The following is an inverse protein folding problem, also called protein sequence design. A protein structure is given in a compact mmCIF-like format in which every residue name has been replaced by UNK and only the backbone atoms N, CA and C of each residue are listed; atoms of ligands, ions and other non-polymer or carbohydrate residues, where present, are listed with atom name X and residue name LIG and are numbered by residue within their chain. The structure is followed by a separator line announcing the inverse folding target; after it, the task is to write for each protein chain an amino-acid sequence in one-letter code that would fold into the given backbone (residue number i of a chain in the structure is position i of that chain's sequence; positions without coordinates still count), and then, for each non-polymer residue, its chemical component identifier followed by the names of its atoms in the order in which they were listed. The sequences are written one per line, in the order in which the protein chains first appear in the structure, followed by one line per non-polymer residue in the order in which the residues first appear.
data_IF_390305855423
#
_entry.id   IF_390305855423
#
_cell.length_a   1.000
_cell.length_b   1.000
_cell.length_c   1.000
_cell.angle_alpha   90.00
_cell.angle_beta   90.00
_cell.angle_gamma   90.00
#
_symmetry.space_group_name_H-M   'P 1'
#
loop_
_entity.id
_entity.type
_entity.pdbx_description
1 polymer ?
#
# COMPACT_ATOMS: atom_id res chain seq x y z
N UNK A 1 5.28 -20.39 3.59
CA UNK A 1 5.36 -18.49 3.79
C UNK A 1 5.92 -18.00 3.02
N UNK A 2 5.61 -17.61 1.72
CA UNK A 2 6.60 -16.71 0.50
C UNK A 2 7.20 -15.29 1.51
N UNK A 3 8.24 -15.39 1.27
CA UNK A 3 8.82 -14.06 1.86
C UNK A 3 8.20 -13.16 1.26
N UNK A 4 8.26 -11.65 1.17
CA UNK A 4 7.54 -10.74 1.13
C UNK A 4 9.15 -10.54 -0.13
N UNK A 5 8.62 -9.85 -1.11
CA UNK A 5 9.57 -10.17 -2.48
C UNK A 5 10.90 -9.19 -1.93
N UNK A 6 10.25 -8.27 -1.58
CA UNK A 6 11.11 -6.38 -0.88
C UNK A 6 12.39 -7.01 -0.29
N UNK A 7 12.07 -7.81 0.87
CA UNK A 7 13.34 -7.84 1.78
C UNK A 7 13.77 -9.45 1.18
N UNK A 8 13.73 -10.18 0.14
CA UNK A 8 14.39 -11.22 -0.77
C UNK A 8 15.07 -11.09 -1.77
N UNK A 9 15.00 -9.90 -2.30
CA UNK A 9 15.53 -8.85 -3.07
C UNK A 9 17.10 -8.23 -3.21
N UNK A 10 17.42 -8.31 -1.64
CA UNK A 10 18.30 -7.36 -0.96
C UNK A 10 19.26 -8.54 -0.76
N UNK A 11 20.66 -8.17 -1.29
CA UNK A 11 21.62 -8.40 -0.94
C UNK A 11 22.07 -9.21 0.09
N UNK A 12 22.62 -10.19 0.14
CA UNK A 12 22.47 -11.34 1.44
C UNK A 12 22.67 -10.68 2.59
N UNK A 13 23.85 -9.97 2.90
CA UNK A 13 24.33 -9.42 4.23
C UNK A 13 23.78 -8.15 4.48
N UNK A 14 23.18 -7.51 3.68
CA UNK A 14 22.24 -6.25 3.85
C UNK A 14 20.90 -6.34 4.51
N UNK A 15 20.43 -7.87 3.56
CA UNK A 15 19.12 -8.51 4.75
C UNK A 15 19.34 -8.88 6.13
N UNK A 16 20.88 -9.68 6.24
CA UNK A 16 21.10 -9.98 7.53
C UNK A 16 20.99 -8.76 8.13
N UNK A 17 21.63 -7.78 7.79
CA UNK A 17 21.68 -6.97 8.90
C UNK A 17 20.75 -6.11 9.34
N UNK A 18 19.29 -6.47 8.20
CA UNK A 18 17.90 -5.50 8.38
C UNK A 18 17.70 -6.38 9.32
N UNK A 19 17.37 -7.76 9.08
CA UNK A 19 16.89 -8.71 9.92
C UNK A 19 17.79 -8.75 11.39
N UNK A 20 18.93 -8.60 12.07
CA UNK A 20 19.58 -8.61 12.82
C UNK A 20 19.03 -7.39 13.84
N UNK A 21 19.04 -5.72 12.97
CA UNK A 21 18.21 -4.60 13.62
C UNK A 21 16.90 -5.14 13.99
N UNK A 22 16.33 -5.71 13.77
CA UNK A 22 14.22 -6.32 13.44
C UNK A 22 14.43 -7.11 14.46
N UNK A 23 15.16 -7.83 15.20
CA UNK A 23 15.71 -8.95 16.16
C UNK A 23 15.89 -8.34 17.67
N UNK A 24 16.44 -7.38 17.50
CA UNK A 24 18.14 -6.38 18.96
C UNK A 24 17.64 -5.24 19.19
N UNK A 25 15.99 -4.11 18.27
CA UNK A 25 15.85 -2.93 18.39
C UNK A 25 16.88 -2.18 17.46
N UNK A 26 17.98 -1.93 18.53
CA UNK A 26 19.09 -0.86 18.29
C UNK A 26 20.66 -1.18 18.31
N UNK A 27 22.03 -1.52 17.67
CA UNK A 27 22.96 -2.10 18.02
C UNK A 27 24.28 -1.29 17.37
N UNK A 28 25.07 -1.46 18.04
CA UNK A 28 26.66 -1.10 16.79
C UNK A 28 27.03 -1.37 16.10
N UNK A 29 28.11 -0.91 15.32
CA UNK A 29 28.77 -1.35 14.44
C UNK A 29 29.01 -2.55 14.76
N UNK A 30 30.14 -2.83 15.66
CA UNK A 30 31.00 -3.76 16.09
C UNK A 30 29.90 -5.30 16.41
N UNK A 31 28.57 -4.87 17.45
CA UNK A 31 28.01 -5.74 17.68
C UNK A 31 26.86 -6.17 15.75
N UNK A 32 26.68 -5.42 15.51
CA UNK A 32 25.94 -5.99 14.39
C UNK A 32 27.31 -6.27 13.63
N UNK A 33 28.38 -6.16 13.39
CA UNK A 33 29.46 -7.00 12.54
C UNK A 33 30.05 -8.31 12.88
N UNK A 34 29.57 -8.49 14.39
CA UNK A 34 30.03 -9.43 15.18
C UNK A 34 28.92 -10.81 15.10
N UNK A 35 27.45 -10.40 15.06
CA UNK A 35 26.14 -10.93 15.11
C UNK A 35 25.95 -11.23 13.05
N UNK A 36 26.61 -10.72 12.62
CA UNK A 36 26.66 -11.09 11.14
C UNK A 36 27.64 -11.43 10.23
N UNK A 37 28.67 -11.66 11.30
CA UNK A 37 29.95 -12.38 10.97
C UNK A 37 30.69 -11.92 9.89
N UNK A 38 30.95 -10.21 10.06
CA UNK A 38 31.69 -10.19 8.73
C UNK A 38 33.04 -8.53 9.64
N UNK A 39 33.47 -8.20 8.92
CA UNK A 39 34.62 -7.24 9.69
C UNK A 39 33.95 -6.19 9.66
N UNK A 40 34.14 -5.20 10.70
CA UNK A 40 33.51 -3.87 11.07
C UNK A 40 33.48 -2.71 9.88
N UNK A 41 34.62 -2.72 9.19
CA UNK A 41 34.85 -1.83 8.16
C UNK A 41 34.19 -2.28 6.56
N UNK A 42 33.61 -3.42 6.04
CA UNK A 42 32.75 -3.65 5.80
C UNK A 42 31.18 -3.32 6.41
N UNK A 43 30.85 -3.65 7.36
CA UNK A 43 29.90 -3.72 8.54
C UNK A 43 29.69 -1.65 8.06
N UNK A 44 30.69 -1.22 8.30
CA UNK A 44 30.18 0.20 7.62
C UNK A 44 29.61 0.34 6.59
N UNK A 45 30.22 0.06 5.34
CA UNK A 45 30.23 0.41 4.09
C UNK A 45 28.69 -0.19 3.95
N UNK A 46 28.50 -1.53 4.63
CA UNK A 46 26.84 -1.53 4.62
C UNK A 46 25.66 -0.72 5.34
N UNK A 47 26.09 -0.10 6.30
CA UNK A 47 25.22 1.00 7.28
C UNK A 47 25.08 2.39 6.44
N UNK A 48 26.41 2.50 5.67
CA UNK A 48 26.21 3.64 4.66
C UNK A 48 25.28 3.85 3.60
N UNK A 49 25.79 2.44 2.81
CA UNK A 49 24.70 2.29 2.28
C UNK A 49 23.39 2.02 2.48
N UNK A 50 22.55 1.06 3.65
CA UNK A 50 21.24 1.14 3.82
C UNK A 50 20.89 2.67 4.56
N UNK A 51 21.74 3.28 5.06
CA UNK A 51 21.20 4.95 5.82
C UNK A 51 21.30 5.48 4.61
N UNK A 52 21.58 6.01 3.44
CA UNK A 52 21.40 6.27 2.42
C UNK A 52 20.47 6.04 1.38
N UNK A 53 19.39 4.73 1.72
CA UNK A 53 18.92 4.08 0.74
C UNK A 53 17.34 4.48 1.81
N UNK A 54 18.17 4.95 3.11
CA UNK A 54 16.77 4.90 4.21
C UNK A 54 16.21 4.28 4.89
N UNK A 55 17.00 3.39 5.40
CA UNK A 55 16.60 1.91 5.55
C UNK A 55 16.70 1.96 6.71
N UNK A 56 18.19 2.43 7.48
CA UNK A 56 18.62 2.34 8.92
C UNK A 56 19.15 4.15 9.35
N UNK A 57 18.74 4.37 10.69
CA UNK A 57 19.03 5.74 11.05
C UNK A 57 19.92 5.71 12.71
N UNK A 58 20.88 6.35 12.94
CA UNK A 58 21.55 6.16 14.19
C UNK A 58 21.66 7.54 15.02
N UNK A 59 21.77 7.11 16.11
CA UNK A 59 22.07 7.86 17.61
C UNK A 59 23.34 7.81 18.16
N UNK A 60 24.00 9.22 18.33
CA UNK A 60 24.86 9.10 19.00
C UNK A 60 24.62 8.98 20.47
N UNK A 61 25.81 7.98 21.23
CA UNK A 61 25.72 7.54 22.14
C UNK A 61 27.32 7.68 22.96
N UNK A 62 27.26 9.10 24.10
CA UNK A 62 28.61 9.25 24.56
C UNK A 62 28.12 8.20 25.91
N UNK A 63 29.78 7.15 25.71
CA UNK A 63 29.93 6.61 26.76
C UNK A 63 31.06 6.96 27.79
N UNK A 64 31.71 7.91 27.69
CA UNK A 64 32.62 8.78 28.62
C UNK A 64 34.10 9.36 27.60
N UNK A 65 34.95 9.25 27.69
CA UNK A 65 35.83 10.58 27.12
C UNK A 65 36.05 9.24 25.90
N UNK A 66 36.42 10.26 24.81
CA UNK A 66 36.41 9.77 23.71
C UNK A 66 35.64 9.43 22.03
N UNK A 67 35.63 9.22 20.78
CA UNK A 67 34.50 9.27 20.26
C UNK A 67 32.95 9.03 20.68
N UNK A 68 31.88 9.37 20.18
CA UNK A 68 31.18 8.79 20.34
C UNK A 68 30.42 7.65 19.37
N UNK A 69 29.94 6.66 20.20
CA UNK A 69 29.34 5.14 19.23
C UNK A 69 28.37 5.37 18.95
N UNK A 70 28.03 4.85 17.72
CA UNK A 70 26.42 4.83 17.02
C UNK A 70 25.69 3.53 17.36
N UNK A 71 24.67 3.89 17.55
CA UNK A 71 23.74 2.62 17.60
C UNK A 71 22.92 3.17 16.55
N UNK A 72 22.79 1.92 15.52
CA UNK A 72 21.75 1.76 14.22
C UNK A 72 20.78 1.26 14.69
N UNK A 73 19.66 1.83 14.18
CA UNK A 73 18.41 1.19 14.04
C UNK A 73 17.48 1.16 13.04
N UNK A 74 16.69 0.40 12.96
CA UNK A 74 15.33 0.77 11.18
C UNK A 74 14.62 1.99 11.86
N UNK A 75 14.81 2.19 9.84
CA UNK A 75 13.59 3.40 9.98
C UNK A 75 11.86 3.29 9.97
N UNK A 76 10.93 3.33 9.81
CA UNK A 76 9.47 3.01 9.79
C UNK A 76 9.66 2.62 7.76
N UNK A 77 10.12 3.01 6.81
CA UNK A 77 10.45 2.78 5.37
C UNK A 77 11.12 1.35 5.36
N UNK A 78 12.25 1.05 6.49
CA UNK A 78 12.73 -1.08 6.45
C UNK A 78 11.68 -1.14 7.00
N UNK A 79 10.62 -1.29 7.71
CA UNK A 79 9.71 -1.58 8.60
C UNK A 79 8.36 -2.11 7.22
N UNK A 80 8.57 -1.44 6.25
CA UNK A 80 7.34 -2.22 4.97
C UNK A 80 8.49 -3.44 4.35
N UNK A 81 9.49 -3.27 4.58
CA UNK A 81 10.66 -4.41 4.10
C UNK A 81 10.03 -6.23 4.36
N UNK A 82 9.41 -6.30 5.70
CA UNK A 82 9.20 -7.39 6.69
C UNK A 82 7.82 -7.97 6.06
N UNK A 83 7.59 -9.45 6.58
CA UNK A 83 6.36 -9.50 5.54
C UNK A 83 5.16 -9.38 7.27
N UNK A 84 3.95 -8.93 5.87
CA UNK A 84 2.95 -8.85 6.87
C UNK A 84 1.74 -9.16 5.96
N UNK A 85 0.77 -9.55 7.06
CA UNK A 85 -0.42 -10.34 6.62
C UNK A 85 -1.63 -9.89 6.72
N UNK A 86 -1.75 -8.62 6.58
CA UNK A 86 -3.43 -7.73 7.09
C UNK A 86 -4.03 -8.39 5.92
N UNK A 87 -3.45 -8.98 4.53
CA UNK A 87 -4.57 -9.20 3.69
C UNK A 87 -5.36 -11.02 4.05
N UNK A 88 -4.59 -11.72 4.77
CA UNK A 88 -4.48 -12.73 5.63
C UNK A 88 -5.62 -12.29 6.68
N UNK A 89 -4.86 -11.50 7.71
CA UNK A 89 -5.87 -11.26 8.62
C UNK A 89 -7.24 -10.73 8.17
N UNK A 90 -7.51 -10.15 7.64
CA UNK A 90 -8.47 -9.50 7.00
C UNK A 90 -9.45 -10.62 6.63
N UNK A 91 -9.09 -11.32 5.48
CA UNK A 91 -10.07 -12.24 4.75
C UNK A 91 -10.22 -13.35 5.87
N UNK A 92 -9.31 -13.39 6.93
CA UNK A 92 -10.01 -14.92 8.32
C UNK A 92 -11.14 -13.50 9.13
N UNK A 93 -10.85 -12.78 9.28
CA UNK A 93 -11.80 -12.23 10.24
C UNK A 93 -13.53 -11.90 9.55
N UNK A 94 -13.10 -11.52 8.24
CA UNK A 94 -14.21 -11.82 7.08
C UNK A 94 -15.01 -12.89 7.08
N UNK A 95 -14.12 -14.24 7.37
CA UNK A 95 -14.62 -15.29 6.96
C UNK A 95 -15.19 -15.41 8.36
N UNK A 96 -14.93 -15.44 9.63
CA UNK A 96 -15.67 -15.23 10.70
C UNK A 96 -16.72 -14.64 11.06
N UNK A 97 -16.75 -13.61 10.67
CA UNK A 97 -18.51 -13.08 10.21
C UNK A 97 -19.01 -13.53 9.29
N UNK A 98 -18.57 -13.68 8.13
CA UNK A 98 -19.75 -14.48 7.28
C UNK A 98 -19.83 -15.89 7.66
N UNK A 99 -19.55 -16.08 8.29
CA UNK A 99 -19.79 -17.70 9.42
C UNK A 99 -21.15 -17.37 10.48
N UNK A 100 -20.75 -16.34 11.09
CA UNK A 100 -22.24 -15.91 11.90
C UNK A 100 -23.26 -15.15 10.93
N UNK A 101 -23.10 -14.57 9.82
CA UNK A 101 -24.08 -14.20 9.23
C UNK A 101 -23.48 -13.90 8.11
N UNK A 102 -24.03 -14.89 6.79
CA UNK A 102 -23.77 -14.49 5.05
C UNK A 102 -23.65 -13.13 5.00
N UNK A 103 -24.61 -12.44 5.05
CA UNK A 103 -24.95 -10.67 4.48
C UNK A 103 -24.09 -9.99 5.49
N UNK A 104 -23.32 -10.00 6.43
CA UNK A 104 -22.75 -9.09 6.95
C UNK A 104 -21.83 -8.36 5.91
N UNK A 105 -21.14 -9.14 5.23
CA UNK A 105 -20.25 -8.92 4.76
C UNK A 105 -20.45 -7.85 3.57
N UNK A 106 -21.62 -7.76 3.03
CA UNK A 106 -22.18 -7.44 1.73
C UNK A 106 -22.13 -5.86 2.59
N UNK A 107 -22.99 -5.91 4.17
CA UNK A 107 -22.97 -4.64 4.94
C UNK A 107 -21.94 -3.82 5.29
N UNK A 108 -21.11 -4.57 5.50
CA UNK A 108 -19.78 -4.02 5.97
C UNK A 108 -19.01 -3.13 4.62
N UNK A 109 -19.22 -3.75 3.33
CA UNK A 109 -18.27 -3.26 2.42
C UNK A 109 -19.43 -2.29 1.80
N UNK A 110 -21.01 -2.62 2.01
CA UNK A 110 -21.47 -1.14 1.54
C UNK A 110 -21.66 -0.09 2.50
N UNK A 111 -21.58 -0.26 3.52
CA UNK A 111 -21.09 0.98 4.77
C UNK A 111 -19.81 1.60 4.71
N UNK A 112 -18.63 1.02 4.09
CA UNK A 112 -17.69 1.32 3.97
C UNK A 112 -17.70 2.17 2.34
N UNK A 113 -18.47 1.71 1.49
CA UNK A 113 -18.70 2.58 0.11
C UNK A 113 -19.46 3.85 0.38
N UNK A 114 -20.12 3.30 1.37
CA UNK A 114 -21.25 5.21 1.38
C UNK A 114 -20.03 6.16 2.20
N UNK A 115 -19.50 5.46 3.18
CA UNK A 115 -18.27 6.81 3.64
C UNK A 115 -17.48 7.28 3.02
N UNK A 116 -17.01 6.09 1.58
CA UNK A 116 -16.44 6.74 0.63
C UNK A 116 -17.04 7.87 -0.36
N UNK A 117 -18.02 7.53 -0.33
CA UNK A 117 -19.26 8.53 -1.07
C UNK A 117 -18.71 10.04 -0.72
N UNK A 118 -19.32 9.82 0.59
CA UNK A 118 -19.77 11.14 1.49
C UNK A 118 -18.11 11.92 1.30
N UNK A 119 -17.36 11.45 1.47
CA UNK A 119 -16.05 11.90 1.98
C UNK A 119 -15.61 12.61 0.57
N UNK A 120 -15.54 11.78 -0.97
CA UNK A 120 -15.42 12.41 -2.49
C UNK A 120 -16.16 13.17 -2.12
N UNK A 121 -17.75 13.56 -2.13
CA UNK A 121 -18.26 14.72 -2.32
C UNK A 121 -18.18 15.52 -1.65
N UNK A 122 -17.37 15.74 -0.43
CA UNK A 122 -16.55 17.22 0.00
C UNK A 122 -15.92 17.24 -0.71
N UNK A 123 -15.18 16.26 -1.44
CA UNK A 123 -13.77 16.84 -2.17
C UNK A 123 -14.43 17.48 -3.85
N UNK A 124 -15.28 17.20 -4.51
CA UNK A 124 -15.98 17.07 -5.65
C UNK A 124 -17.29 18.16 -5.69
N UNK A 125 -17.44 18.58 -4.54
CA UNK A 125 -18.60 19.59 -4.23
C UNK A 125 -18.11 20.95 -5.26
N UNK A 126 -18.96 21.72 -6.14
CA UNK A 126 -18.76 22.43 -6.94
C UNK A 126 -18.57 22.07 -8.47
N UNK A 127 -17.92 21.24 -8.55
CA UNK A 127 -16.92 20.45 -9.60
C UNK A 127 -17.75 19.90 -10.97
N UNK A 128 -17.54 20.65 -11.95
CA UNK A 128 -18.13 19.73 -13.38
C UNK A 128 -18.00 18.06 -13.48
N UNK A 129 -18.35 17.37 -14.53
CA UNK A 129 -18.04 16.03 -14.91
C UNK A 129 -16.18 15.65 -14.56
N UNK A 130 -15.68 16.57 -15.53
CA UNK A 130 -14.12 16.34 -15.34
C UNK A 130 -13.76 16.73 -14.27
N UNK A 131 -13.89 18.04 -13.77
CA UNK A 131 -13.45 18.07 -12.46
C UNK A 131 -13.98 16.92 -11.34
N UNK A 132 -14.78 16.35 -11.23
CA UNK A 132 -15.45 15.24 -10.49
C UNK A 132 -14.19 13.83 -10.76
N UNK A 133 -13.95 13.56 -12.27
CA UNK A 133 -13.57 12.89 -12.44
C UNK A 133 -11.92 12.64 -12.30
N UNK A 134 -11.28 13.82 -12.45
CA UNK A 134 -9.99 14.17 -12.13
C UNK A 134 -9.64 14.50 -10.21
N UNK A 135 -10.72 14.21 -9.11
CA UNK A 135 -10.71 14.42 -7.51
C UNK A 135 -10.54 12.63 -7.51
N UNK A 136 -12.05 11.84 -8.23
CA UNK A 136 -11.91 10.77 -7.69
C UNK A 136 -10.86 9.89 -7.99
N UNK A 137 -9.95 10.08 -9.31
CA UNK A 137 -8.61 9.49 -9.84
C UNK A 137 -7.78 10.13 -8.66
N UNK A 138 -7.87 10.88 -8.29
CA UNK A 138 -6.49 11.56 -7.22
C UNK A 138 -6.93 10.89 -5.83
N UNK A 139 -8.36 10.56 -5.32
CA UNK A 139 -8.93 10.21 -4.40
C UNK A 139 -8.25 8.35 -4.53
N UNK A 140 -8.36 7.73 -5.69
CA UNK A 140 -8.23 6.25 -6.18
C UNK A 140 -6.61 6.08 -5.78
N UNK A 141 -5.39 7.21 -6.67
CA UNK A 141 -4.32 7.25 -6.69
C UNK A 141 -3.45 7.33 -5.33
N UNK A 142 -4.10 7.83 -4.32
CA UNK A 142 -3.99 8.24 -2.74
C UNK A 142 -3.90 6.74 -1.95
N UNK A 143 -5.39 6.28 -2.39
CA UNK A 143 -5.43 4.99 -1.72
C UNK A 143 -5.07 3.81 -2.39
N UNK A 144 -3.82 4.14 -3.34
CA UNK A 144 -2.51 3.20 -3.65
C UNK A 144 -3.41 2.06 -5.06
N UNK A 145 -4.07 2.43 -5.56
CA UNK A 145 -5.06 2.49 -7.46
C UNK A 145 -4.06 2.50 -8.04
N UNK A 146 -2.91 2.95 -8.02
CA UNK A 146 -2.33 3.80 -9.18
C UNK A 146 -3.04 4.01 -10.72
N UNK A 147 -3.76 5.42 -10.08
CA UNK A 147 -4.87 5.63 -10.93
C UNK A 147 -4.63 6.87 -11.51
N UNK A 148 -4.80 6.69 -13.21
CA UNK A 148 -4.67 7.73 -14.34
C UNK A 148 -5.87 8.09 -14.43
N UNK A 149 -6.44 9.13 -15.30
CA UNK A 149 -7.40 8.95 -16.31
C UNK A 149 -7.21 10.27 -17.70
N UNK A 150 -7.79 9.62 -19.14
CA UNK A 150 -8.00 10.38 -19.96
C UNK A 150 -9.23 10.65 -20.09
N UNK A 151 -9.13 11.97 -20.88
CA UNK A 151 -10.36 12.69 -21.26
C UNK A 151 -10.10 12.47 -22.90
N UNK A 152 -11.73 11.67 -23.55
CA UNK A 152 -11.69 11.85 -25.08
C UNK A 152 -12.35 12.89 -25.33
N UNK A 153 -12.20 12.79 -27.02
CA UNK A 153 -13.13 13.64 -27.31
C UNK A 153 -14.31 13.96 -27.75
N UNK A 154 -15.02 13.20 -27.36
CA UNK A 154 -16.34 13.25 -27.33
C UNK A 154 -17.18 13.41 -26.14
N UNK A 155 -16.15 13.94 -24.95
CA UNK A 155 -16.80 14.65 -23.56
C UNK A 155 -16.49 13.30 -21.93
N UNK A 156 -16.32 11.94 -23.41
CA UNK A 156 -16.28 10.62 -21.85
C UNK A 156 -15.14 10.83 -21.61
N UNK A 157 -14.66 10.20 -20.66
CA UNK A 157 -13.76 10.03 -19.65
C UNK A 157 -13.18 8.47 -19.31
N UNK A 158 -11.97 7.83 -19.67
CA UNK A 158 -11.53 7.00 -19.26
C UNK A 158 -10.63 6.49 -17.35
N UNK A 159 -11.05 5.94 -16.34
CA UNK A 159 -10.37 6.09 -15.63
C UNK A 159 -9.79 4.47 -15.27
N UNK A 160 -8.33 4.66 -15.34
CA UNK A 160 -8.05 3.29 -15.64
C UNK A 160 -7.13 3.31 -13.92
N UNK A 161 -7.11 2.04 -12.93
CA UNK A 161 -6.42 1.76 -12.11
C UNK A 161 -5.42 0.85 -12.83
N UNK A 162 -3.99 1.25 -12.26
CA UNK A 162 -2.80 -0.11 -13.02
C UNK A 162 -2.66 -0.80 -11.87
N UNK A 163 -3.27 -0.49 -10.26
CA UNK A 163 -3.00 -1.48 -9.29
C UNK A 163 -4.78 -1.72 -8.38
N UNK A 164 -4.17 -2.76 -7.69
CA UNK A 164 -5.86 -3.33 -7.21
C UNK A 164 -5.23 -2.95 -5.13
N UNK A 165 -5.34 -1.70 -5.02
CA UNK A 165 -4.99 -1.67 -3.51
C UNK A 165 -5.85 -2.97 -2.53
N UNK A 166 -7.07 -3.58 -2.65
CA UNK A 166 -7.52 -4.49 -1.91
C UNK A 166 -7.40 -5.36 -2.92
N UNK A 167 -6.71 -6.14 -3.67
CA UNK A 167 -6.81 -7.25 -4.41
C UNK A 167 -6.88 -8.36 -3.46
N UNK A 168 -5.92 -8.47 -2.69
CA UNK A 168 -5.79 -10.07 -1.54
C UNK A 168 -7.21 -10.01 -0.97
N UNK A 169 -8.18 -8.96 -0.74
CA UNK A 169 -9.39 -8.99 -0.26
C UNK A 169 -10.53 -9.30 -1.51
N UNK A 170 -10.23 -8.63 -2.61
CA UNK A 170 -11.32 -8.60 -3.00
C UNK A 170 -10.78 -10.19 -3.93
N UNK A 171 -10.08 -10.95 -4.16
CA UNK A 171 -9.60 -12.36 -4.81
C UNK A 171 -10.88 -13.56 -4.11
N UNK A 172 -11.45 -12.84 -3.05
CA UNK A 172 -12.36 -13.85 -1.81
C UNK A 172 -13.81 -13.39 -1.95
N UNK A 173 -13.73 -12.17 -1.37
CA UNK A 173 -14.64 -11.19 -1.66
C UNK A 173 -15.29 -10.44 -2.74
N UNK A 174 -16.04 -11.26 -3.34
CA UNK A 174 -16.63 -9.68 -4.59
C UNK A 174 -17.34 -8.56 -3.98
N UNK A 175 -17.79 -8.48 -2.96
CA UNK A 175 -18.35 -7.52 -2.62
C UNK A 175 -17.44 -6.12 -2.73
N UNK A 176 -16.23 -6.29 -2.21
CA UNK A 176 -15.48 -5.34 -1.96
C UNK A 176 -14.76 -4.83 -3.88
N UNK A 177 -14.63 -5.49 -4.21
CA UNK A 177 -14.52 -5.17 -5.99
C UNK A 177 -16.25 -4.39 -6.65
N UNK A 178 -16.90 -4.62 -6.13
CA UNK A 178 -18.08 -4.10 -6.19
C UNK A 178 -18.66 -2.69 -5.50
N UNK A 179 -18.44 -3.05 -4.44
CA UNK A 179 -18.47 -1.43 -3.42
C UNK A 179 -17.47 -0.45 -4.38
N UNK A 180 -16.48 -0.38 -4.92
CA UNK A 180 -15.58 0.44 -5.49
C UNK A 180 -16.30 0.84 -6.86
N UNK A 181 -16.91 0.29 -7.65
CA UNK A 181 -17.74 0.34 -9.03
C UNK A 181 -19.15 1.21 -8.11
N UNK A 182 -19.82 0.98 -7.13
CA UNK A 182 -20.89 1.85 -6.80
C UNK A 182 -20.36 3.00 -6.51
N UNK A 183 -18.84 3.12 -5.28
CA UNK A 183 -18.68 4.35 -5.26
C UNK A 183 -18.60 4.99 -6.44
N UNK A 184 -17.45 4.66 -7.76
CA UNK A 184 -17.65 5.90 -8.82
C UNK A 184 -18.68 6.17 -9.23
N UNK A 185 -19.64 5.27 -9.40
CA UNK A 185 -21.44 5.50 -10.03
C UNK A 185 -22.07 6.26 -9.00
N UNK A 186 -21.77 6.43 -8.17
CA UNK A 186 -22.72 7.46 -6.91
C UNK A 186 -22.40 8.50 -7.12
N UNK A 187 -20.26 8.86 -7.59
CA UNK A 187 -19.96 10.51 -7.16
C UNK A 187 -20.22 10.99 -8.39
N UNK A 188 -20.15 10.21 -9.48
CA UNK A 188 -20.28 10.54 -11.06
C UNK A 188 -21.36 10.30 -11.54
N UNK A 189 -22.48 10.56 -10.67
CA UNK A 189 -23.50 10.76 -10.86
C UNK A 189 -24.64 11.56 -12.04
N UNK A 190 -24.16 12.49 -12.71
CA UNK A 190 -24.10 13.05 -13.66
C UNK A 190 -23.95 12.17 -15.12
N UNK A 191 -23.11 10.83 -14.96
CA UNK A 191 -22.40 9.93 -16.06
C UNK A 191 -23.44 8.74 -15.68
N UNK A 192 -22.58 7.68 -16.70
CA UNK A 192 -23.23 6.29 -17.02
C UNK A 192 -21.21 5.78 -16.96
N UNK A 193 -21.30 5.02 -15.72
CA UNK A 193 -20.16 4.52 -15.47
C UNK A 193 -20.13 3.13 -15.26
N UNK A 194 -19.30 2.09 -16.33
CA UNK A 194 -18.88 1.11 -17.07
C UNK A 194 -17.40 0.69 -16.77
N UNK A 195 -17.77 -0.50 -15.96
CA UNK A 195 -16.42 -1.03 -15.93
C UNK A 195 -16.21 -1.70 -17.18
N UNK A 196 -14.91 -1.35 -17.86
CA UNK A 196 -14.54 -2.21 -19.51
C UNK A 196 -13.51 -3.03 -19.29
N UNK A 197 -12.24 -3.29 -18.24
CA UNK A 197 -11.88 -3.52 -17.72
C UNK A 197 -11.31 -3.89 -16.21
N UNK A 198 -11.13 -4.89 -16.15
CA UNK A 198 -11.18 -5.79 -14.86
C UNK A 198 -10.29 -6.72 -14.11
N UNK A 199 -9.30 -6.36 -13.41
CA UNK A 199 -7.75 -7.81 -12.65
C UNK A 199 -8.35 -8.90 -12.38
N UNK A 200 -9.76 -8.97 -11.75
CA UNK A 200 -10.83 -10.25 -11.00
C UNK A 200 -10.65 -10.86 -11.94
N UNK A 201 -11.09 -10.44 -13.34
CA UNK A 201 -11.16 -11.41 -14.57
C UNK A 201 -10.29 -11.62 -15.60
N UNK A 202 -9.17 -11.03 -15.17
CA UNK A 202 -7.72 -11.55 -15.53
C UNK A 202 -7.20 -10.79 -16.34
N UNK A 203 -7.40 -9.45 -16.67
CA UNK A 203 -7.35 -8.29 -17.38
C UNK A 203 -5.60 -7.52 -16.82
N UNK A 204 -5.31 -6.66 -17.14
CA UNK A 204 -3.83 -6.25 -16.47
C UNK A 204 -4.32 -5.00 -16.17
N UNK A 205 -5.40 -4.41 -16.04
CA UNK A 205 -5.91 -3.18 -15.63
C UNK A 205 -7.66 -3.38 -15.20
N UNK A 206 -7.69 -2.57 -13.84
CA UNK A 206 -9.38 -2.21 -14.01
C UNK A 206 -9.52 -1.26 -14.90
N UNK A 207 -10.45 -0.46 -15.82
CA UNK A 207 -10.84 0.37 -16.65
C UNK A 207 -12.09 0.47 -16.51
N UNK A 208 -12.88 2.06 -16.30
CA UNK A 208 -13.83 2.28 -16.13
C UNK A 208 -14.53 4.10 -17.29
N UNK A 209 -14.83 3.51 -18.07
CA UNK A 209 -15.73 3.85 -18.72
C UNK A 209 -16.60 5.03 -18.56
N UNK A 210 -16.40 5.92 -18.31
CA UNK A 210 -17.19 7.42 -17.79
C UNK A 210 -18.34 8.46 -19.25
N UNK A 211 -19.50 8.18 -19.30
CA UNK A 211 -20.16 8.64 -20.66
C UNK A 211 -21.47 9.68 -19.58
N UNK A 212 -21.09 10.83 -20.21
CA UNK A 212 -21.85 12.19 -19.54
C UNK A 212 -23.34 11.60 -20.30
N UNK A 213 -24.23 12.15 -19.20
CA UNK A 213 -25.78 11.49 -19.81
C UNK A 213 -26.35 12.44 -20.70
#
# INVERSE_FOLDING_TARGET
MAAHPALATLPPTRRAVLEHLKRHGEETVEALAAGVAITVSGMRQHLTALERDGLVVYRSERTGPGRPKHRYRLTPTASALFPRAYAELTNELLTYLADEDPDVVERVFARRGARRVADARRRTAGRDLGGKVAELTAILDEDGYLAEFEARGDGSYVIVEHNCAIHGVALRYAAACRSELAFLQEVLDGAVVRRTFHMMAGAHVCAYEVVPR
#
